data_IF_504426916825
#
_entry.id   IF_504426916825
#
_cell.length_a   1.000
_cell.length_b   1.000
_cell.length_c   1.000
_cell.angle_alpha   90.00
_cell.angle_beta   90.00
_cell.angle_gamma   90.00
#
_symmetry.space_group_name_H-M   'P 1'
#
loop_
_entity.id
_entity.type
_entity.pdbx_description
1 polymer ?
#
# COMPACT_ATOMS: atom_id res chain seq x y z
N UNK A 1 -38.49 10.33 6.26
CA UNK A 1 -39.19 9.22 5.41
C UNK A 1 -38.26 8.88 5.04
N UNK A 2 -37.86 7.22 4.89
CA UNK A 2 -37.25 6.15 4.18
C UNK A 2 -35.60 6.34 4.74
N UNK A 3 -35.46 5.30 6.20
CA UNK A 3 -34.65 4.82 5.93
C UNK A 3 -34.65 3.67 4.56
N UNK A 4 -33.35 3.95 3.97
CA UNK A 4 -33.01 2.71 3.09
C UNK A 4 -32.14 2.04 4.50
N UNK A 5 -32.70 0.85 4.57
CA UNK A 5 -31.93 -0.70 4.44
C UNK A 5 -31.03 -0.85 3.69
N UNK A 6 -29.58 -0.38 3.50
CA UNK A 6 -28.63 -1.05 2.50
C UNK A 6 -28.62 -2.57 3.19
N UNK A 7 -29.72 -3.60 2.79
CA UNK A 7 -28.25 -4.54 2.32
C UNK A 7 -26.89 -4.56 1.72
N UNK A 8 -26.37 -4.80 3.16
CA UNK A 8 -24.81 -4.97 2.91
C UNK A 8 -24.49 -6.10 1.93
N UNK A 9 -24.14 -5.81 1.49
CA UNK A 9 -23.22 -6.49 0.08
C UNK A 9 -21.89 -7.31 1.03
N UNK A 10 -22.47 -8.31 1.10
CA UNK A 10 -21.13 -9.00 2.09
C UNK A 10 -20.34 -9.41 1.20
N UNK A 11 -20.54 -9.82 -0.06
CA UNK A 11 -19.56 -10.98 -1.18
C UNK A 11 -17.92 -10.25 -1.06
N UNK A 12 -16.97 -10.93 -1.40
CA UNK A 12 -16.03 -11.40 -0.90
C UNK A 12 -15.55 -9.87 -1.84
N UNK A 13 -13.91 -9.20 -1.46
CA UNK A 13 -13.52 -7.79 -2.20
C UNK A 13 -13.04 -8.47 -3.70
N UNK A 14 -13.01 -8.33 -4.56
CA UNK A 14 -12.36 -7.76 -5.99
C UNK A 14 -11.09 -7.22 -5.92
N UNK A 15 -9.75 -8.02 -5.97
CA UNK A 15 -8.50 -7.15 -6.10
C UNK A 15 -8.05 -6.99 -7.00
N UNK A 16 -7.62 -5.47 -7.20
CA UNK A 16 -7.19 -4.63 -8.63
C UNK A 16 -5.46 -4.56 -8.28
N UNK A 17 -5.18 -4.67 -8.78
CA UNK A 17 -3.61 -4.60 -8.76
C UNK A 17 -2.80 -3.15 -9.15
N UNK A 18 -1.97 -2.60 -8.61
CA UNK A 18 -1.33 -1.32 -9.12
C UNK A 18 0.04 -1.12 -8.30
N UNK A 19 0.31 0.29 -8.94
CA UNK A 19 1.78 0.26 -8.43
C UNK A 19 1.74 2.28 -7.96
N UNK A 20 2.05 2.33 -7.08
CA UNK A 20 1.97 4.26 -6.55
C UNK A 20 3.35 4.96 -6.69
N UNK A 21 4.26 3.97 -6.87
CA UNK A 21 5.58 4.96 -6.74
C UNK A 21 6.20 4.17 -8.12
N UNK A 22 6.48 5.50 -9.51
CA UNK A 22 7.47 5.00 -10.08
C UNK A 22 7.50 6.50 -10.61
N UNK A 23 8.98 5.93 -12.02
CA UNK A 23 9.46 7.51 -11.88
C UNK A 23 9.47 7.36 -13.56
N UNK A 24 9.50 8.75 -13.91
CA UNK A 24 10.09 8.48 -15.49
C UNK A 24 10.30 10.03 -15.39
N UNK A 25 11.89 10.49 -15.24
CA UNK A 25 12.36 11.53 -15.22
C UNK A 25 12.87 12.52 -17.13
N UNK A 26 12.43 11.60 -17.96
CA UNK A 26 12.40 12.22 -19.04
C UNK A 26 11.57 11.83 -20.04
N UNK A 27 10.36 12.92 -20.51
CA UNK A 27 9.37 12.59 -21.32
C UNK A 27 9.92 11.66 -22.68
N UNK A 28 10.77 11.94 -23.44
CA UNK A 28 11.42 11.02 -24.38
C UNK A 28 11.00 9.15 -24.40
N UNK A 29 11.48 9.03 -22.81
CA UNK A 29 11.00 7.50 -22.25
C UNK A 29 10.00 6.97 -21.95
N UNK A 30 9.18 7.90 -22.44
CA UNK A 30 7.27 7.39 -22.24
C UNK A 30 7.08 6.49 -22.49
N UNK A 31 7.13 6.20 -24.09
CA UNK A 31 7.18 5.05 -25.22
C UNK A 31 7.43 4.00 -24.47
N UNK A 32 9.02 3.64 -23.70
CA UNK A 32 9.87 2.88 -23.60
C UNK A 32 9.13 2.32 -21.88
N UNK A 33 8.84 3.43 -21.08
CA UNK A 33 8.15 2.79 -20.05
C UNK A 33 6.87 2.25 -19.96
N UNK A 34 5.95 2.82 -20.75
CA UNK A 34 5.03 1.75 -20.88
C UNK A 34 5.02 0.41 -21.63
N UNK A 35 5.65 0.34 -22.21
CA UNK A 35 6.45 -1.44 -22.69
C UNK A 35 7.24 -2.37 -21.22
N UNK A 36 7.18 -1.63 -20.17
CA UNK A 36 7.83 -2.02 -19.04
C UNK A 36 6.85 -2.43 -18.15
N UNK A 37 5.26 -1.99 -18.20
CA UNK A 37 4.16 -2.23 -17.37
C UNK A 37 3.86 -3.48 -18.12
N UNK A 38 3.68 -4.23 -16.61
CA UNK A 38 3.21 -5.63 -16.17
C UNK A 38 1.91 -5.41 -16.42
N UNK A 39 1.16 -6.41 -17.37
CA UNK A 39 -0.23 -6.16 -18.35
C UNK A 39 -0.93 -6.87 -17.10
N UNK A 40 -0.60 -7.52 -16.25
CA UNK A 40 -1.52 -7.92 -14.67
C UNK A 40 -2.07 -6.51 -14.07
N UNK A 41 -0.97 -4.93 -14.21
CA UNK A 41 -1.64 -4.19 -13.37
C UNK A 41 -2.98 -3.35 -13.84
N UNK A 42 -3.72 -2.93 -13.06
CA UNK A 42 -5.12 -2.35 -13.18
C UNK A 42 -5.03 -0.71 -13.15
N UNK A 43 -4.18 -0.17 -12.17
CA UNK A 43 -3.53 1.09 -12.00
C UNK A 43 -2.19 1.47 -12.08
N UNK A 44 -1.40 2.81 -12.08
CA UNK A 44 -0.28 3.18 -11.58
C UNK A 44 -0.32 4.62 -11.27
N UNK A 45 0.61 4.81 -10.89
CA UNK A 45 0.78 6.25 -10.23
C UNK A 45 2.24 6.71 -11.14
N UNK A 46 2.59 7.86 -11.89
CA UNK A 46 3.59 8.54 -12.15
C UNK A 46 4.25 9.32 -10.79
N UNK A 47 4.98 9.42 -9.70
CA UNK A 47 5.53 10.03 -8.82
C UNK A 47 7.08 10.60 -8.70
N UNK A 48 7.05 11.44 -10.00
CA UNK A 48 8.59 11.87 -9.85
C UNK A 48 9.38 12.41 -8.68
N UNK A 49 9.99 12.52 -8.33
CA UNK A 49 10.50 13.24 -7.16
C UNK A 49 9.88 14.77 -7.21
N UNK A 50 9.60 15.60 -6.29
CA UNK A 50 9.12 17.11 -6.01
C UNK A 50 10.26 18.05 -6.62
N UNK A 51 11.45 17.43 -5.96
CA UNK A 51 12.56 18.53 -6.21
C UNK A 51 12.84 18.93 -7.33
N UNK A 52 12.51 17.66 -8.47
CA UNK A 52 13.29 17.49 -9.82
C UNK A 52 12.73 18.97 -11.14
N UNK A 53 13.49 19.52 -11.79
CA UNK A 53 12.49 20.42 -12.89
C UNK A 53 11.90 19.52 -13.52
N UNK A 54 11.67 18.38 -13.93
CA UNK A 54 11.09 17.62 -14.97
C UNK A 54 9.88 17.32 -13.99
N UNK A 55 9.61 17.20 -12.72
CA UNK A 55 8.19 16.65 -11.87
C UNK A 55 7.20 18.43 -12.15
N UNK A 56 7.62 19.13 -12.54
CA UNK A 56 7.06 20.37 -12.81
C UNK A 56 6.18 20.38 -14.84
N UNK A 57 6.99 19.30 -15.23
CA UNK A 57 6.13 19.27 -16.58
C UNK A 57 5.27 17.60 -16.92
N UNK A 58 5.55 16.92 -15.51
CA UNK A 58 5.12 16.00 -15.59
C UNK A 58 3.40 15.57 -15.83
N UNK A 59 2.92 16.80 -15.82
CA UNK A 59 1.50 16.71 -16.51
C UNK A 59 1.42 16.09 -17.85
N UNK A 60 2.10 16.64 -18.77
CA UNK A 60 2.44 16.28 -19.95
C UNK A 60 2.84 14.58 -20.28
N UNK A 61 3.66 14.00 -19.69
CA UNK A 61 3.80 12.68 -19.15
C UNK A 61 2.44 11.87 -19.07
N UNK A 62 2.22 12.37 -17.77
CA UNK A 62 1.04 11.80 -17.46
C UNK A 62 -0.29 11.67 -18.81
N UNK A 63 -0.74 12.56 -19.39
CA UNK A 63 -1.19 13.06 -20.34
C UNK A 63 -1.07 11.72 -21.45
N UNK A 64 0.08 12.09 -21.88
CA UNK A 64 0.70 10.70 -22.91
C UNK A 64 0.61 9.40 -22.55
N UNK A 65 0.75 9.17 -21.06
CA UNK A 65 1.19 7.89 -20.76
C UNK A 65 -0.62 7.33 -20.89
N UNK A 66 -1.84 8.37 -20.28
CA UNK A 66 -2.78 7.84 -20.58
C UNK A 66 -3.55 7.49 -21.70
N UNK A 67 -2.72 8.06 -22.88
CA UNK A 67 -3.31 8.23 -24.22
C UNK A 67 -2.24 6.48 -24.57
N UNK A 68 -1.25 6.09 -24.02
CA UNK A 68 -0.38 4.85 -24.36
C UNK A 68 -0.89 3.48 -23.70
N UNK A 69 -1.30 3.69 -22.50
CA UNK A 69 -1.86 2.66 -21.89
C UNK A 69 -2.77 2.87 -21.34
N UNK A 70 -3.91 2.15 -21.97
CA UNK A 70 -5.20 2.12 -22.18
C UNK A 70 -5.55 0.65 -21.53
N UNK A 71 -5.39 -0.15 -20.83
CA UNK A 71 -5.09 -1.42 -20.00
C UNK A 71 -5.54 -1.26 -18.86
N UNK A 72 -5.35 -0.01 -18.05
CA UNK A 72 -5.77 0.22 -16.79
C UNK A 72 -5.30 1.87 -16.59
N UNK A 73 -5.58 2.46 -14.92
CA UNK A 73 -5.97 4.15 -15.14
C UNK A 73 -4.02 4.71 -14.35
N UNK A 74 -4.29 5.54 -15.40
CA UNK A 74 -2.88 6.45 -14.85
C UNK A 74 -3.64 7.64 -13.90
N UNK A 75 -3.02 7.34 -12.68
CA UNK A 75 -2.85 8.35 -11.34
C UNK A 75 -1.69 9.42 -11.39
N UNK A 76 -1.67 10.46 -11.13
CA UNK A 76 -0.67 11.55 -10.90
C UNK A 76 -0.40 11.53 -9.21
N UNK A 77 0.81 12.25 -9.58
CA UNK A 77 1.82 12.03 -8.05
C UNK A 77 2.52 12.80 -7.96
N UNK A 78 3.59 12.65 -6.22
CA UNK A 78 4.75 13.17 -6.12
C UNK A 78 5.07 12.29 -5.44
N UNK A 79 6.65 12.13 -5.20
CA UNK A 79 7.49 11.50 -4.55
C UNK A 79 8.30 12.86 -3.96
N UNK A 80 7.49 13.32 -2.46
CA UNK A 80 7.79 14.23 -1.83
C UNK A 80 9.11 13.94 -0.73
N UNK A 81 9.82 14.79 -0.80
CA UNK A 81 10.92 14.63 0.34
C UNK A 81 10.24 15.08 1.56
N UNK A 82 8.86 14.27 2.36
CA UNK A 82 8.59 14.49 2.99
C UNK A 82 9.39 15.36 4.71
N UNK A 83 8.74 16.68 5.13
CA UNK A 83 9.16 16.76 6.31
C UNK A 83 9.35 15.97 7.75
N UNK A 84 10.64 15.32 8.50
CA UNK A 84 10.50 14.86 9.77
C UNK A 84 10.61 13.53 9.60
N UNK A 85 10.99 12.88 8.04
CA UNK A 85 10.56 11.68 7.96
C UNK A 85 11.88 11.52 5.96
N UNK A 86 11.49 10.43 5.81
CA UNK A 86 12.28 9.88 4.24
C UNK A 86 11.08 10.05 3.05
N UNK A 87 11.49 10.03 2.29
CA UNK A 87 9.97 9.79 0.99
C UNK A 87 8.51 9.75 1.27
N UNK A 88 7.86 10.45 0.70
CA UNK A 88 6.12 9.78 0.80
C UNK A 88 5.50 9.77 -0.71
N UNK A 89 4.62 9.10 -0.97
CA UNK A 89 4.31 9.05 -2.28
C UNK A 89 2.84 10.02 -1.92
N UNK A 90 2.30 11.43 -2.39
CA UNK A 90 1.24 11.81 -2.68
C UNK A 90 0.54 11.73 -3.99
N UNK A 91 -0.68 10.93 -3.95
CA UNK A 91 -1.40 10.54 -5.39
C UNK A 91 -2.77 11.36 -5.31
N UNK A 92 -3.19 11.66 -6.71
CA UNK A 92 -4.27 12.25 -6.99
C UNK A 92 -4.92 11.21 -7.68
N UNK A 93 -6.20 11.62 -7.22
CA UNK A 93 -6.80 10.78 -8.38
C UNK A 93 -7.28 11.92 -9.55
N UNK A 94 -8.14 11.75 -11.12
CA UNK A 94 -7.33 12.13 -12.18
C UNK A 94 -8.75 12.99 -12.30
N UNK A 95 -8.13 14.61 -12.14
CA UNK A 95 -8.85 15.60 -12.18
C UNK A 95 -8.41 16.40 -12.95
N UNK A 96 -8.84 17.90 -13.42
CA UNK A 96 -8.36 19.02 -14.04
C UNK A 96 -7.01 19.59 -12.87
N UNK A 97 -7.21 19.69 -11.87
CA UNK A 97 -6.18 20.73 -11.00
C UNK A 97 -5.08 19.51 -10.35
N UNK A 98 -4.93 18.71 -11.02
CA UNK A 98 -4.17 17.17 -10.33
C UNK A 98 -2.73 17.80 -10.25
N UNK A 99 -2.19 18.52 -11.23
CA UNK A 99 -1.17 18.38 -11.42
C UNK A 99 -0.26 19.90 -10.75
N UNK A 100 -1.82 21.02 -10.68
CA UNK A 100 -1.24 21.85 -9.80
C UNK A 100 -1.48 21.87 -8.75
N UNK A 101 -2.38 21.41 -8.08
CA UNK A 101 -2.42 20.68 -6.13
C UNK A 101 -0.83 20.17 -6.07
N UNK A 102 -0.21 19.20 -6.80
CA UNK A 102 0.78 18.07 -6.85
C UNK A 102 2.45 19.05 -6.62
N UNK A 103 2.07 20.60 -7.65
CA UNK A 103 3.23 21.71 -7.83
C UNK A 103 3.17 22.18 -6.95
N UNK A 104 2.13 22.41 -6.41
CA UNK A 104 1.98 23.70 -4.77
C UNK A 104 2.35 23.01 -4.04
N UNK A 105 2.17 21.54 -3.62
CA UNK A 105 2.48 21.32 -2.36
C UNK A 105 4.26 20.95 -2.71
N UNK A 106 5.15 20.69 -3.76
CA UNK A 106 6.35 20.50 -4.10
C UNK A 106 7.12 21.89 -3.61
N UNK A 107 6.53 23.09 -4.24
CA UNK A 107 7.16 24.34 -4.15
C UNK A 107 6.77 24.58 -2.76
N UNK A 108 5.77 24.50 -2.17
CA UNK A 108 5.45 24.76 -0.79
C UNK A 108 6.51 24.25 0.44
N UNK A 109 6.89 22.65 0.37
CA UNK A 109 7.15 21.69 1.30
C UNK A 109 8.01 20.74 0.96
N UNK A 110 8.82 20.52 -0.08
CA UNK A 110 9.31 19.79 -0.31
C UNK A 110 10.74 20.03 0.26
N UNK A 111 11.34 19.29 0.98
CA UNK A 111 12.57 19.81 2.06
C UNK A 111 13.65 19.96 1.14
N UNK A 112 13.95 19.62 -0.59
CA UNK A 112 15.08 19.37 -1.35
C UNK A 112 15.23 20.93 -2.49
N UNK A 113 13.91 20.77 -2.28
CA UNK A 113 13.65 22.03 -3.37
C UNK A 113 14.14 23.93 -2.71
N UNK A 114 14.91 24.61 -3.24
CA UNK A 114 14.93 25.43 -3.04
C UNK A 114 14.00 26.74 -2.50
N UNK A 115 13.84 27.72 -1.46
CA UNK A 115 12.50 28.29 -1.50
C UNK A 115 11.51 27.71 -0.57
N UNK A 116 11.25 26.55 -0.77
CA UNK A 116 10.18 25.50 0.10
C UNK A 116 10.42 25.69 1.32
N UNK A 117 9.62 25.91 2.09
CA UNK A 117 9.33 25.79 3.77
C UNK A 117 8.67 24.66 4.31
N UNK A 118 9.75 23.43 4.53
CA UNK A 118 9.39 22.03 5.13
C UNK A 118 8.80 22.34 6.38
N UNK A 119 7.50 21.65 6.37
CA UNK A 119 6.38 22.03 7.84
C UNK A 119 5.09 20.75 7.73
N UNK A 120 5.52 19.90 8.49
CA UNK A 120 4.60 18.79 8.41
C UNK A 120 2.95 19.47 8.51
N UNK A 121 2.67 20.33 9.92
CA UNK A 121 1.07 20.92 9.54
C UNK A 121 0.67 21.87 8.19
N UNK A 122 1.57 22.62 7.95
CA UNK A 122 1.56 23.51 6.59
C UNK A 122 0.76 22.86 5.37
N UNK A 123 1.93 21.24 5.22
CA UNK A 123 1.75 20.47 4.06
C UNK A 123 0.67 19.84 4.15
N UNK A 124 0.21 19.53 5.24
CA UNK A 124 -1.28 18.66 5.46
C UNK A 124 -2.47 19.47 5.56
N UNK A 125 -2.62 21.01 5.90
CA UNK A 125 -3.56 21.98 5.65
C UNK A 125 -3.70 21.88 4.30
N UNK A 126 -2.32 21.88 3.79
CA UNK A 126 -2.80 22.80 2.23
C UNK A 126 -3.62 21.38 1.79
N UNK A 127 -3.17 19.93 1.92
CA UNK A 127 -3.45 19.17 1.07
C UNK A 127 -5.40 18.72 1.74
N UNK A 128 -5.53 19.05 3.03
CA UNK A 128 -6.92 19.44 3.36
C UNK A 128 -7.60 20.21 2.80
N UNK A 129 -7.32 21.56 2.17
CA UNK A 129 -8.07 22.31 0.95
C UNK A 129 -8.77 22.04 0.39
N UNK A 130 -8.00 20.67 -0.44
CA UNK A 130 -8.71 20.15 -1.51
C UNK A 130 -9.83 19.64 -1.33
N UNK A 131 -10.71 19.55 -1.92
CA UNK A 131 -12.11 19.27 -1.96
C UNK A 131 -12.33 17.55 -1.95
N UNK A 132 -12.75 16.98 -0.56
CA UNK A 132 -13.33 15.47 -0.15
C UNK A 132 -12.97 14.47 -1.88
N UNK A 133 -13.81 14.97 -2.62
CA UNK A 133 -13.87 14.54 -4.07
C UNK A 133 -12.73 13.94 -4.87
N UNK A 134 -11.71 14.94 -4.53
CA UNK A 134 -10.67 15.21 -5.10
C UNK A 134 -9.23 15.32 -4.15
N UNK A 135 -9.62 14.77 -2.81
CA UNK A 135 -8.30 14.70 -1.88
C UNK A 135 -6.96 13.27 -2.21
N UNK A 136 -6.32 13.78 -2.24
CA UNK A 136 -5.16 12.55 -2.30
C UNK A 136 -4.91 11.88 -1.37
N UNK A 137 -4.41 10.73 -1.98
CA UNK A 137 -3.75 9.57 -0.56
C UNK A 137 -2.43 9.87 -0.53
N UNK A 138 -1.90 9.96 0.85
CA UNK A 138 -0.31 9.75 1.55
C UNK A 138 -0.46 8.40 1.94
N UNK A 139 1.18 8.29 0.83
CA UNK A 139 1.68 6.85 1.56
C UNK A 139 3.54 7.27 2.11
N UNK A 140 3.63 6.18 3.39
CA UNK A 140 5.17 6.73 3.34
C UNK A 140 5.81 6.03 2.36
N UNK A 141 7.20 5.79 2.09
CA UNK A 141 8.10 5.19 0.75
C UNK A 141 8.66 4.77 1.55
N UNK A 142 9.26 3.36 1.27
CA UNK A 142 10.05 1.94 1.75
C UNK A 142 10.83 2.69 2.89
N UNK A 143 10.31 2.26 3.88
CA UNK A 143 10.79 2.49 5.06
C UNK A 143 12.10 2.00 5.68
N UNK A 144 12.95 2.20 5.44
CA UNK A 144 14.39 1.50 5.66
C UNK A 144 14.80 2.06 7.21
N UNK A 145 15.34 1.71 7.78
CA UNK A 145 15.71 1.65 9.17
C UNK A 145 16.13 3.42 9.15
N UNK A 146 15.72 4.03 10.11
CA UNK A 146 16.13 5.71 9.96
C UNK A 146 15.46 6.52 9.18
N UNK A 147 14.54 5.89 8.67
CA UNK A 147 13.88 7.18 7.39
C UNK A 147 12.53 7.44 7.85
N UNK A 148 12.05 6.63 8.71
CA UNK A 148 10.74 6.76 9.37
C UNK A 148 10.69 6.42 10.81
N UNK A 149 9.72 7.06 11.63
CA UNK A 149 9.44 7.35 12.88
C UNK A 149 8.21 6.55 13.69
N UNK A 150 7.67 6.01 14.78
CA UNK A 150 6.12 5.81 14.68
C UNK A 150 5.98 7.03 15.24
N UNK A 151 6.19 8.57 16.01
CA UNK A 151 6.09 9.53 16.04
C UNK A 151 6.14 10.35 14.86
N UNK A 152 7.19 10.74 14.29
CA UNK A 152 6.70 11.06 12.74
C UNK A 152 5.48 10.83 12.00
N UNK A 153 5.08 9.16 12.01
CA UNK A 153 4.06 8.93 11.42
C UNK A 153 2.72 9.42 12.11
N UNK A 154 2.45 9.54 13.27
CA UNK A 154 1.49 9.60 14.05
C UNK A 154 0.97 11.05 14.54
N UNK A 155 3.06 12.11 14.26
CA UNK A 155 2.19 13.78 14.06
C UNK A 155 1.37 14.06 11.97
N UNK A 156 1.63 12.80 11.67
CA UNK A 156 0.99 12.75 9.79
C UNK A 156 -0.63 12.53 9.94
N UNK A 157 -0.14 11.77 10.75
CA UNK A 157 -2.16 11.16 11.05
C UNK A 157 -2.92 12.48 12.00
N UNK A 158 -2.00 12.98 13.01
CA UNK A 158 -2.79 13.79 13.87
C UNK A 158 -3.20 15.37 12.57
N UNK A 159 -2.23 15.62 12.02
CA UNK A 159 -3.05 16.57 10.99
C UNK A 159 -3.55 16.25 10.28
N UNK A 160 -4.24 15.44 9.96
CA UNK A 160 -4.65 14.48 8.40
C UNK A 160 -6.72 15.00 8.97
N UNK A 161 -7.01 15.02 7.94
CA UNK A 161 -8.62 15.71 7.97
C UNK A 161 -9.42 14.40 8.42
N UNK A 162 -9.03 12.90 7.81
CA UNK A 162 -9.23 11.54 7.94
C UNK A 162 -9.33 10.83 7.05
N UNK A 163 -8.95 11.21 5.86
CA UNK A 163 -8.69 10.69 4.67
C UNK A 163 -7.81 10.67 3.40
N UNK A 164 -6.46 11.32 4.10
CA UNK A 164 -4.93 11.94 3.52
C UNK A 164 -4.24 10.65 3.33
N UNK A 165 -3.51 10.73 4.71
CA UNK A 165 -2.92 9.56 5.25
C UNK A 165 -3.26 8.27 5.22
N UNK A 166 -2.82 7.17 4.04
CA UNK A 166 -3.49 6.20 4.12
C UNK A 166 -2.24 4.72 4.56
N UNK A 167 -1.81 4.79 4.86
CA UNK A 167 -0.22 3.32 4.71
C UNK A 167 1.35 3.98 4.61
N UNK A 168 1.57 2.44 4.47
CA UNK A 168 2.88 2.65 4.04
C UNK A 168 3.65 1.31 3.20
N UNK A 169 4.72 1.73 2.47
CA UNK A 169 5.43 0.64 1.46
C UNK A 169 5.80 -0.65 2.85
N UNK A 170 5.61 -1.88 2.74
CA UNK A 170 5.86 -2.95 3.43
C UNK A 170 7.32 -3.14 2.91
N UNK A 171 7.57 -3.35 1.87
CA UNK A 171 8.78 -3.46 1.35
C UNK A 171 9.15 -2.46 0.79
N UNK A 172 10.61 -2.69 0.78
CA UNK A 172 11.72 -1.73 -0.32
C UNK A 172 11.21 -1.79 -1.75
N UNK A 173 11.27 -0.70 -2.69
CA UNK A 173 11.16 -0.17 -3.58
C UNK A 173 12.72 -1.23 -4.48
N UNK A 174 12.79 -0.59 -5.60
CA UNK A 174 14.32 -0.95 -6.11
C UNK A 174 14.38 -2.41 -6.27
N UNK A 175 13.44 -2.81 -6.92
CA UNK A 175 13.66 -4.52 -7.03
C UNK A 175 14.53 -5.63 -7.22
N UNK A 176 14.98 -5.14 -8.12
CA UNK A 176 15.69 -6.13 -9.25
C UNK A 176 17.38 -6.17 -9.22
N UNK A 177 17.57 -5.22 -8.62
CA UNK A 177 19.20 -4.99 -7.16
C UNK A 177 19.40 -4.66 -6.49
N UNK A 178 20.38 -4.97 -5.46
CA UNK A 178 21.00 -5.62 -4.54
C UNK A 178 20.33 -5.10 -3.15
N UNK A 179 19.76 -3.56 -3.71
CA UNK A 179 19.31 -2.49 -3.01
C UNK A 179 17.86 -2.80 -1.86
N UNK A 180 17.21 -3.55 -2.70
CA UNK A 180 15.82 -4.11 -2.21
C UNK A 180 16.05 -5.43 -2.11
N UNK A 181 17.14 -6.16 -2.00
CA UNK A 181 17.28 -7.71 -1.99
C UNK A 181 18.02 -7.63 -0.50
N UNK A 182 18.60 -6.38 0.41
CA UNK A 182 19.59 -7.30 1.05
C UNK A 182 18.94 -6.82 2.53
N UNK A 183 17.75 -6.28 2.34
CA UNK A 183 16.79 -6.41 3.08
C UNK A 183 15.98 -7.87 3.98
N UNK A 184 16.18 -8.20 5.26
CA UNK A 184 15.01 -8.99 6.16
C UNK A 184 13.48 -8.82 6.13
N UNK A 185 12.81 -9.35 5.67
CA UNK A 185 11.50 -9.29 5.93
C UNK A 185 11.07 -9.18 7.36
N UNK A 186 11.93 -10.25 8.19
CA UNK A 186 11.54 -9.96 9.42
C UNK A 186 12.01 -9.29 10.41
N UNK A 187 12.92 -7.95 9.64
CA UNK A 187 13.13 -7.04 11.18
C UNK A 187 13.04 -5.60 9.84
N UNK A 188 12.45 -5.51 8.89
CA UNK A 188 11.83 -4.66 7.98
C UNK A 188 11.19 -3.65 8.38
N UNK A 189 11.32 -2.35 8.81
CA UNK A 189 9.99 -1.53 10.04
C UNK A 189 9.08 -1.95 9.34
N UNK A 190 8.50 -1.74 7.94
CA UNK A 190 7.30 -2.08 7.57
C UNK A 190 6.27 -3.16 7.29
N UNK A 191 7.20 -4.35 7.53
CA UNK A 191 6.19 -5.38 7.77
C UNK A 191 6.76 -6.18 8.90
N UNK A 192 7.67 -6.35 9.41
CA UNK A 192 7.90 -6.59 11.21
C UNK A 192 6.97 -7.09 11.90
N UNK A 193 6.77 -7.57 12.71
CA UNK A 193 6.02 -7.82 13.82
C UNK A 193 6.24 -6.73 14.85
N UNK A 194 5.24 -5.99 15.35
CA UNK A 194 5.80 -4.95 16.45
C UNK A 194 6.41 -3.68 15.70
N UNK A 195 6.25 -3.69 14.30
CA UNK A 195 7.26 -2.29 13.60
C UNK A 195 6.43 -1.23 13.36
N UNK A 196 6.63 -0.21 12.30
CA UNK A 196 6.19 0.78 12.24
C UNK A 196 4.19 0.74 11.58
N UNK A 197 4.12 -0.05 10.79
CA UNK A 197 2.87 -0.57 10.46
C UNK A 197 2.01 -0.90 11.89
N UNK A 198 2.44 -1.44 12.68
CA UNK A 198 1.35 -2.59 13.92
C UNK A 198 1.70 -1.15 14.91
N UNK A 199 2.43 -0.38 15.05
CA UNK A 199 2.14 1.34 15.82
C UNK A 199 1.33 1.65 15.47
N UNK A 200 1.07 2.02 13.82
CA UNK A 200 -0.33 2.87 13.10
C UNK A 200 -1.02 2.28 13.19
N UNK A 201 -1.18 1.26 14.13
CA UNK A 201 -2.84 0.49 14.15
C UNK A 201 -3.20 0.69 15.37
N UNK A 202 -2.23 1.20 16.46
CA UNK A 202 -2.27 1.32 17.69
C UNK A 202 -3.26 2.39 17.93
N UNK A 203 -3.12 3.54 17.03
CA UNK A 203 -3.91 4.44 16.97
C UNK A 203 -5.14 4.63 16.66
N UNK A 204 -6.07 3.33 16.22
CA UNK A 204 -7.30 3.13 16.24
C UNK A 204 -7.62 3.68 14.81
N UNK A 205 -7.41 3.34 13.58
CA UNK A 205 -7.65 3.79 12.57
C UNK A 205 -6.98 2.28 11.11
N UNK A 206 -7.55 2.61 10.27
CA UNK A 206 -7.22 1.96 9.10
C UNK A 206 -6.09 2.30 8.49
N UNK A 207 -5.08 1.11 8.43
CA UNK A 207 -3.82 1.97 7.73
C UNK A 207 -3.56 0.81 6.57
N UNK A 208 -3.21 1.07 5.23
CA UNK A 208 -2.79 -0.03 4.28
C UNK A 208 -1.50 -0.10 4.28
N UNK A 209 -1.08 -1.14 4.19
CA UNK A 209 0.32 -1.85 3.99
C UNK A 209 0.43 -2.16 2.20
N UNK A 210 1.23 -1.79 1.59
CA UNK A 210 1.70 -1.16 -0.08
C UNK A 210 2.99 -1.86 -0.35
N UNK A 211 2.92 -2.43 -1.31
CA UNK A 211 4.42 -2.62 -2.17
C UNK A 211 3.93 -2.11 -3.85
N UNK A 212 5.13 -1.27 -3.98
CA UNK A 212 5.50 -0.78 -4.84
C UNK A 212 7.19 -0.72 -6.07
N UNK A 213 6.94 -0.19 -6.82
CA UNK A 213 8.39 -0.69 -7.54
C UNK A 213 9.52 -0.07 -7.08
N UNK A 214 9.09 1.76 -6.94
CA UNK A 214 10.14 2.62 -7.00
C UNK A 214 10.86 2.84 -8.42
N UNK A 215 10.45 2.34 -10.03
CA UNK A 215 10.86 1.94 -11.09
C UNK A 215 11.39 3.08 -11.24
N UNK A 216 12.77 3.19 -11.98
CA UNK A 216 13.02 4.32 -12.64
C UNK A 216 13.34 4.22 -13.90
N UNK A 217 12.89 4.35 -15.05
CA UNK A 217 13.11 3.73 -16.50
C UNK A 217 14.37 4.72 -17.07
N UNK A 218 14.87 5.88 -16.80
CA UNK A 218 16.00 6.73 -17.15
C UNK A 218 17.57 6.28 -16.31
N UNK A 219 17.02 5.13 -15.03
CA UNK A 219 18.36 4.69 -14.22
C UNK A 219 18.63 3.08 -14.94
N UNK A 220 17.60 2.35 -16.17
CA UNK A 220 17.56 1.09 -16.53
C UNK A 220 19.95 1.06 -16.83
N UNK A 221 20.22 1.58 -17.48
CA UNK A 221 21.56 1.32 -18.54
C UNK A 221 22.73 1.16 -17.84
N UNK A 222 22.37 1.72 -16.29
CA UNK A 222 23.22 1.51 -15.16
C UNK A 222 22.55 0.66 -13.80
N UNK A 223 21.52 0.42 -13.74
CA UNK A 223 20.62 0.27 -12.33
C UNK A 223 19.62 -0.71 -13.28
N UNK A 224 19.63 -1.98 -13.51
CA UNK A 224 18.52 -2.56 -13.23
C UNK A 224 17.50 -2.80 -12.39
N UNK A 225 16.07 -2.59 -13.26
CA UNK A 225 15.31 -2.58 -12.36
C UNK A 225 13.73 -3.82 -12.77
N UNK A 226 13.17 -3.72 -12.08
CA UNK A 226 11.98 -4.73 -12.79
C UNK A 226 10.92 -3.73 -13.07
N UNK A 227 10.25 -3.69 -14.10
CA UNK A 227 9.27 -2.31 -14.83
C UNK A 227 7.68 -2.72 -13.23
N UNK A 228 7.10 -1.66 -13.32
CA UNK A 228 5.95 -1.90 -12.68
C UNK A 228 5.03 -2.76 -12.54
N UNK A 229 4.87 -3.53 -11.51
CA UNK A 229 3.83 -4.62 -11.32
C UNK A 229 4.73 -5.94 -11.96
N UNK A 230 5.98 -6.09 -12.18
CA UNK A 230 6.49 -7.07 -12.39
C UNK A 230 7.01 -7.99 -11.34
N UNK A 231 7.24 -7.32 -9.72
CA UNK A 231 7.43 -8.19 -9.28
C UNK A 231 6.65 -8.08 -7.29
N UNK A 232 7.31 -6.48 -7.03
CA UNK A 232 6.59 -5.95 -5.75
C UNK A 232 4.90 -4.98 -6.51
N UNK A 233 3.90 -5.00 -6.29
CA UNK A 233 2.46 -4.75 -6.53
C UNK A 233 1.45 -4.51 -5.12
N UNK A 234 0.82 -3.89 -5.25
CA UNK A 234 -0.36 -3.96 -4.64
C UNK A 234 -1.75 -3.91 -4.92
N UNK A 235 -2.60 -5.19 -4.14
CA UNK A 235 -3.79 -5.72 -3.75
C UNK A 235 -4.85 -4.31 -3.79
N UNK A 236 -5.53 -3.58 -3.79
CA UNK A 236 -6.55 -3.20 -3.65
C UNK A 236 -7.94 -3.83 -3.92
N UNK A 237 -9.04 -3.33 -2.33
CA UNK A 237 -10.04 -4.31 -2.65
C UNK A 237 -11.25 -3.26 -2.89
N UNK A 238 -12.04 -3.67 -4.15
CA UNK A 238 -13.11 -2.79 -4.56
C UNK A 238 -13.96 -3.98 -4.38
N UNK A 239 -15.31 -3.27 -4.65
CA UNK A 239 -16.44 -3.98 -5.26
C UNK A 239 -16.37 -4.67 -6.33
N UNK A 240 -16.71 -6.26 -6.48
CA UNK A 240 -17.17 -6.84 -7.76
C UNK A 240 -17.64 -5.42 -8.97
N UNK A 241 -16.59 -5.45 -10.05
CA UNK A 241 -17.13 -4.64 -10.76
C UNK A 241 -16.87 -3.87 -11.00
N UNK A 242 -16.82 -2.71 -9.46
CA UNK A 242 -16.07 -1.51 -9.70
C UNK A 242 -14.40 -1.45 -9.99
N UNK A 243 -14.17 -0.30 -10.54
CA UNK A 243 -12.77 -0.38 -11.34
C UNK A 243 -12.27 1.16 -11.66
N UNK A 244 -13.03 1.82 -10.69
CA UNK A 244 -12.65 3.50 -10.98
C UNK A 244 -11.85 4.23 -10.06
N UNK A 245 -11.46 5.33 -10.48
CA UNK A 245 -10.56 5.77 -9.19
C UNK A 245 -10.92 5.95 -8.11
N UNK A 246 -12.38 6.58 -7.82
CA UNK A 246 -13.29 6.44 -6.26
C UNK A 246 -12.81 5.67 -5.55
N UNK A 247 -13.50 4.39 -6.36
CA UNK A 247 -13.44 2.91 -5.80
C UNK A 247 -12.06 2.39 -5.51
N UNK A 248 -11.15 2.47 -5.73
CA UNK A 248 -9.64 2.44 -5.79
C UNK A 248 -9.12 3.39 -4.15
N UNK A 249 -9.39 4.72 -4.81
CA UNK A 249 -8.69 5.70 -3.50
C UNK A 249 -10.00 5.20 -1.54
N UNK A 250 -11.21 4.62 -2.45
CA UNK A 250 -11.85 4.42 -1.58
C UNK A 250 -11.52 2.93 -0.41
N UNK A 251 -10.89 2.24 -1.16
CA UNK A 251 -10.46 0.94 -1.05
C UNK A 251 -8.99 1.52 -0.33
N UNK A 252 -8.19 2.10 -0.32
CA UNK A 252 -6.87 2.72 -0.10
C UNK A 252 -7.23 3.69 1.21
N UNK A 253 -8.03 4.17 1.13
CA UNK A 253 -8.48 4.81 2.65
C UNK A 253 -9.03 4.16 3.56
N UNK A 254 -9.49 2.50 3.44
CA UNK A 254 -10.44 2.10 4.40
C UNK A 254 -8.97 0.95 4.63
N UNK A 255 -8.03 0.84 4.47
CA UNK A 255 -7.11 -0.13 4.47
C UNK A 255 -7.24 -1.42 4.06
N UNK A 256 -8.25 -1.86 3.03
CA UNK A 256 -8.17 -2.52 1.90
C UNK A 256 -7.27 -3.50 1.20
N UNK A 257 -5.80 -3.27 1.29
CA UNK A 257 -5.07 -3.37 0.76
C UNK A 257 -4.25 -4.67 1.18
N UNK A 258 -3.60 -4.93 0.18
CA UNK A 258 -2.19 -6.61 0.57
C UNK A 258 -1.20 -5.67 -0.47
N UNK A 259 -0.08 -6.20 0.29
CA UNK A 259 1.22 -5.52 -0.11
C UNK A 259 1.50 -7.37 -0.71
N UNK A 260 1.99 -7.06 -2.32
CA UNK A 260 2.67 -8.27 -3.01
C UNK A 260 3.88 -8.27 -3.21
N UNK A 261 4.92 -9.40 -2.81
CA UNK A 261 6.10 -9.53 -3.82
C UNK A 261 5.76 -10.51 -5.22
N UNK A 262 6.09 -10.56 -5.98
CA UNK A 262 5.41 -11.79 -6.89
C UNK A 262 4.24 -12.15 -6.80
N UNK A 263 4.26 -13.16 -7.99
CA UNK A 263 2.46 -13.55 -8.23
C UNK A 263 2.51 -14.54 -7.95
N UNK A 264 3.09 -15.24 -6.85
CA UNK A 264 2.70 -16.36 -6.40
C UNK A 264 2.04 -17.45 -5.75
N UNK A 265 1.21 -16.04 -4.63
CA UNK A 265 0.00 -16.30 -3.68
C UNK A 265 -1.33 -15.18 -4.77
N UNK A 266 -2.07 -16.05 -4.54
CA UNK A 266 -4.01 -15.54 -4.93
C UNK A 266 -4.29 -15.33 -3.31
N UNK A 267 -4.83 -14.25 -3.12
CA UNK A 267 -5.86 -14.47 -1.45
C UNK A 267 -7.30 -14.47 -2.49
N UNK A 268 -7.58 -15.51 -1.44
CA UNK A 268 -9.39 -16.10 -1.42
C UNK A 268 -9.98 -15.16 -1.13
N UNK A 269 -9.82 -15.43 0.01
CA UNK A 269 -10.02 -14.61 1.12
C UNK A 269 -9.72 -14.37 2.59
N UNK A 270 -9.97 -13.26 3.47
CA UNK A 270 -8.97 -12.94 4.43
C UNK A 270 -10.23 -12.74 5.58
N UNK A 271 -10.48 -12.90 6.46
CA UNK A 271 -12.21 -12.39 7.33
C UNK A 271 -12.63 -13.16 8.62
N UNK A 272 -12.77 -12.70 9.42
CA UNK A 272 -13.31 -12.67 10.73
C UNK A 272 -14.67 -13.17 10.80
N UNK A 273 -15.51 -14.26 11.12
CA UNK A 273 -16.58 -14.73 10.83
C UNK A 273 -17.10 -15.44 12.00
N UNK A 274 -18.43 -14.88 12.86
CA UNK A 274 -19.63 -15.55 13.38
C UNK A 274 -21.11 -15.80 12.92
N UNK A 275 -21.39 -16.86 12.39
CA UNK A 275 -22.63 -16.84 12.41
C UNK A 275 -23.14 -16.13 10.57
N UNK A 276 -23.61 -15.13 10.62
CA UNK A 276 -23.57 -14.10 9.40
C UNK A 276 -23.26 -12.87 9.64
N UNK A 277 -22.42 -12.36 10.67
CA UNK A 277 -21.38 -11.59 10.88
C UNK A 277 -19.63 -12.00 10.35
N UNK A 278 -19.78 -11.09 8.96
CA UNK A 278 -18.51 -11.16 8.84
C UNK A 278 -17.76 -9.58 8.52
N UNK A 279 -16.32 -9.28 9.05
CA UNK A 279 -15.16 -8.66 8.82
C UNK A 279 -13.86 -8.84 7.66
N UNK A 280 -14.00 -8.31 7.04
CA UNK A 280 -12.39 -8.74 6.08
C UNK A 280 -12.00 -7.79 5.91
N UNK A 281 -10.21 -7.95 5.45
CA UNK A 281 -9.60 -6.78 5.42
C UNK A 281 -9.81 -5.26 5.55
N UNK A 282 -9.41 -4.45 6.21
CA UNK A 282 -9.97 -2.87 6.19
C UNK A 282 -11.57 -2.59 6.86
N UNK A 283 -12.18 -3.51 6.97
CA UNK A 283 -13.23 -3.96 8.27
C UNK A 283 -13.01 -3.58 9.26
N UNK A 284 -13.49 -3.36 10.37
CA UNK A 284 -13.72 -3.64 11.65
C UNK A 284 -14.76 -4.81 11.74
N UNK A 285 -14.35 -6.04 12.91
CA UNK A 285 -14.81 -6.75 13.71
C UNK A 285 -15.28 -6.26 14.85
N UNK A 286 -16.75 -6.22 14.99
CA UNK A 286 -17.66 -5.73 16.13
C UNK A 286 -18.00 -6.77 17.31
N UNK A 287 -18.18 -8.04 16.84
CA UNK A 287 -19.04 -8.71 17.42
C UNK A 287 -18.46 -10.44 18.54
N UNK A 288 -18.08 -10.30 19.58
CA UNK A 288 -17.90 -11.80 20.59
C UNK A 288 -16.98 -12.52 20.01
N UNK A 289 -16.88 -13.91 20.33
CA UNK A 289 -16.40 -14.87 19.90
C UNK A 289 -16.10 -15.12 18.43
N UNK A 290 -14.92 -15.69 17.79
CA UNK A 290 -15.07 -15.85 16.13
C UNK A 290 -14.41 -16.58 15.87
N UNK A 291 -14.49 -16.94 14.62
CA UNK A 291 -13.23 -17.80 13.76
C UNK A 291 -12.23 -16.33 12.44
N UNK A 292 -11.34 -16.35 12.52
CA UNK A 292 -10.37 -15.79 11.79
C UNK A 292 -10.24 -16.96 10.83
N UNK A 293 -10.60 -16.54 9.28
CA UNK A 293 -9.67 -17.97 8.12
C UNK A 293 -9.26 -17.20 6.85
N UNK A 294 -7.84 -17.36 6.61
CA UNK A 294 -7.20 -17.10 5.56
C UNK A 294 -6.97 -18.12 4.70
N UNK A 295 -8.03 -17.79 3.61
CA UNK A 295 -7.88 -18.58 2.25
C UNK A 295 -7.33 -17.88 1.00
N UNK A 296 -6.40 -19.02 0.29
CA UNK A 296 -5.56 -18.42 -0.49
C UNK A 296 -5.30 -20.05 -1.50
N UNK A 297 -4.54 -19.09 -3.07
CA UNK A 297 -3.50 -20.31 -3.93
C UNK A 297 -2.75 -20.34 -3.61
N UNK A 298 -2.04 -20.90 -3.43
CA UNK A 298 -0.05 -20.99 -3.49
C UNK A 298 0.49 -21.45 -4.88
N UNK A 299 1.23 -21.15 -5.79
CA UNK A 299 1.89 -22.00 -7.03
C UNK A 299 3.34 -22.04 -6.68
N UNK A 300 3.77 -21.87 -5.14
CA UNK A 300 4.83 -22.36 -4.31
C UNK A 300 4.74 -22.64 -3.30
N UNK A 301 6.00 -23.60 -2.80
CA UNK A 301 5.96 -23.89 -1.20
C UNK A 301 5.82 -22.78 -0.37
N UNK A 302 5.36 -22.62 0.93
CA UNK A 302 5.39 -21.66 2.14
C UNK A 302 6.27 -21.52 2.76
N UNK A 303 7.30 -20.82 3.24
CA UNK A 303 8.08 -21.23 4.63
C UNK A 303 7.14 -20.66 5.77
N UNK A 304 6.11 -20.07 5.78
CA UNK A 304 5.51 -19.60 7.15
C UNK A 304 4.30 -18.17 6.93
N UNK A 305 3.25 -18.99 7.22
CA UNK A 305 2.49 -17.99 7.67
C UNK A 305 2.10 -17.20 9.26
N UNK A 306 2.41 -16.34 9.42
CA UNK A 306 2.19 -15.50 10.84
C UNK A 306 1.30 -14.72 10.74
N UNK A 307 0.14 -15.09 11.82
CA UNK A 307 -1.08 -14.12 12.44
C UNK A 307 -0.48 -12.97 13.48
N UNK A 308 -0.57 -11.65 12.99
CA UNK A 308 0.17 -10.80 13.81
C UNK A 308 -0.81 -9.62 14.09
N UNK A 309 -0.23 -9.19 14.89
CA UNK A 309 -1.89 -8.19 16.08
C UNK A 309 -1.31 -8.25 17.66
N UNK A 310 -2.55 -7.47 17.87
CA UNK A 310 -3.25 -7.70 19.12
C UNK A 310 -4.68 -8.28 19.80
N UNK A 311 -4.93 -8.74 20.40
CA UNK A 311 -6.66 -9.25 20.71
C UNK A 311 -6.50 -8.85 22.00
N UNK A 312 -5.94 -7.79 22.66
CA UNK A 312 -6.13 -7.67 24.08
C UNK A 312 -5.98 -5.89 24.29
N UNK A 313 -5.42 -4.95 22.78
CA UNK A 313 -5.17 -4.02 23.31
C UNK A 313 -3.49 -3.87 23.44
N UNK A 314 -2.69 -4.85 23.51
CA UNK A 314 -1.49 -4.81 24.48
C UNK A 314 -0.06 -4.38 22.82
N UNK A 315 0.90 -5.06 23.58
CA UNK A 315 1.84 -4.63 22.64
C UNK A 315 1.56 -5.54 21.15
N UNK A 316 1.97 -5.34 19.96
CA UNK A 316 1.22 -6.32 18.61
C UNK A 316 2.61 -7.03 19.07
N UNK A 317 2.25 -8.33 18.01
CA UNK A 317 3.11 -9.48 17.91
C UNK A 317 2.57 -10.59 16.94
N UNK A 318 3.41 -11.59 17.15
CA UNK A 318 2.78 -13.10 16.58
C UNK A 318 2.04 -13.59 17.29
N UNK A 319 1.20 -13.69 16.95
CA UNK A 319 -0.37 -14.40 17.93
C UNK A 319 0.02 -15.76 17.53
N UNK A 320 0.03 -15.96 16.23
CA UNK A 320 -0.15 -17.57 16.11
C UNK A 320 1.02 -17.58 14.40
N UNK A 321 2.15 -18.72 14.75
CA UNK A 321 2.90 -19.07 13.29
C UNK A 321 2.67 -20.38 12.85
N UNK A 322 1.75 -20.21 11.26
CA UNK A 322 1.61 -21.43 10.72
C UNK A 322 3.39 -21.79 10.07
N UNK A 323 3.88 -23.09 10.52
CA UNK A 323 4.84 -23.62 9.71
C UNK A 323 4.83 -23.83 8.16
N UNK A 324 5.87 -24.47 7.69
CA UNK A 324 5.75 -24.50 5.96
C UNK A 324 4.67 -25.69 5.64
N UNK A 325 4.01 -24.97 4.23
CA UNK A 325 2.66 -25.67 3.37
C UNK A 325 3.45 -25.58 2.10
N UNK A 326 2.71 -26.84 1.99
CA UNK A 326 2.95 -27.56 0.52
C UNK A 326 2.12 -26.22 -0.56
N UNK A 327 2.26 -26.78 -1.87
CA UNK A 327 1.80 -25.95 -3.12
C UNK A 327 0.17 -26.53 -2.95
N UNK A 328 -0.49 -25.22 -3.41
CA UNK A 328 -1.79 -25.73 -3.72
C UNK A 328 -2.88 -24.53 -2.95
N UNK A 329 -4.64 -25.31 -2.68
CA UNK A 329 -5.25 -24.56 -2.20
C UNK A 329 -5.10 -25.00 -0.58
N UNK A 330 -4.69 -24.09 0.11
CA UNK A 330 -4.61 -23.35 1.79
C UNK A 330 -5.75 -23.09 2.34
N UNK A 331 -6.33 -23.44 3.36
CA UNK A 331 -7.25 -22.51 4.78
C UNK A 331 -6.62 -22.85 5.69
N UNK A 332 -6.12 -21.66 6.41
CA UNK A 332 -6.06 -21.86 7.73
C UNK A 332 -6.54 -20.84 8.71
N UNK A 333 -6.83 -21.64 9.64
CA UNK A 333 -7.91 -20.27 10.96
C UNK A 333 -7.38 -20.24 12.18
N UNK A 334 -7.81 -19.06 12.85
CA UNK A 334 -7.61 -19.01 14.29
C UNK A 334 -8.48 -18.17 15.10
N UNK A 335 -8.70 -18.91 16.24
CA UNK A 335 -10.10 -18.47 17.07
C UNK A 335 -9.60 -16.42 17.62
N UNK A 336 -10.64 -16.33 17.45
CA UNK A 336 -11.01 -14.76 17.94
C UNK A 336 -11.38 -15.04 19.51
N UNK A 337 -11.16 -14.88 20.53
CA UNK A 337 -11.53 -14.87 22.00
C UNK A 337 -12.93 -13.52 21.81
N UNK A 338 -13.90 -14.02 22.40
CA UNK A 338 -15.10 -12.41 22.86
C UNK A 338 -14.19 -11.60 23.88
N UNK A 339 -14.79 -10.39 23.25
CA UNK A 339 -13.74 -9.16 23.84
C UNK A 339 -12.81 -8.69 22.94
N UNK A 340 -12.01 -9.68 22.21
CA UNK A 340 -10.90 -9.01 21.36
C UNK A 340 -11.05 -7.81 20.87
N UNK A 341 -10.20 -6.71 21.49
CA UNK A 341 -9.74 -5.51 20.55
C UNK A 341 -8.37 -5.58 20.08
N UNK A 342 -8.44 -4.29 19.44
CA UNK A 342 -7.23 -3.89 18.67
C UNK A 342 -7.23 -4.91 17.42
N UNK A 343 -5.91 -5.45 16.79
CA UNK A 343 -5.83 -5.68 15.19
C UNK A 343 -5.87 -7.21 14.84
N UNK A 344 -5.90 -7.79 13.49
CA UNK A 344 -5.16 -8.78 13.13
C UNK A 344 -4.88 -8.99 11.22
N UNK A 345 -3.38 -8.85 10.88
CA UNK A 345 -3.06 -9.16 9.68
C UNK A 345 -2.65 -10.62 9.63
N UNK A 346 -1.64 -10.34 8.70
CA UNK A 346 -1.08 -11.47 8.11
C UNK A 346 0.21 -11.09 6.97
N UNK A 347 1.29 -11.97 7.49
CA UNK A 347 2.70 -11.92 7.01
C UNK A 347 2.72 -13.24 6.54
N UNK A 348 3.23 -13.80 4.93
CA UNK A 348 3.06 -15.01 4.58
C UNK A 348 4.49 -15.38 3.67
N UNK A 349 5.53 -15.82 4.05
CA UNK A 349 6.43 -15.98 3.44
C UNK A 349 6.85 -17.05 2.37
N UNK A 350 7.41 -16.57 1.31
CA UNK A 350 7.54 -17.69 0.44
C UNK A 350 8.81 -18.63 0.82
N UNK A 351 8.98 -20.01 0.72
CA UNK A 351 9.93 -20.64 0.93
C UNK A 351 10.85 -20.62 -0.60
N UNK A 352 10.98 -20.01 -1.37
CA UNK A 352 11.30 -19.69 -2.43
C UNK A 352 11.85 -18.55 -2.36
N UNK A 353 13.53 -18.27 -2.22
CA UNK A 353 13.93 -16.74 -2.98
C UNK A 353 13.98 -16.56 -4.40
N UNK A 354 13.44 -17.24 -4.77
CA UNK A 354 13.95 -16.75 -6.49
C UNK A 354 12.62 -15.72 -6.97
N UNK A 355 13.46 -14.88 -7.82
CA UNK A 355 12.97 -13.42 -8.26
C UNK A 355 12.98 -13.35 -9.56
N UNK A 356 12.39 -12.33 -10.83
CA UNK A 356 12.31 -12.67 -12.02
C UNK A 356 13.76 -12.45 -12.22
N UNK A 357 14.46 -13.15 -13.48
CA UNK A 357 15.73 -13.00 -14.29
C UNK A 357 15.91 -11.44 -14.88
N UNK A 358 16.86 -10.50 -14.45
CA UNK A 358 17.95 -10.70 -13.78
C UNK A 358 18.16 -10.52 -12.52
N UNK A 359 17.36 -10.15 -11.40
CA UNK A 359 17.36 -9.46 -10.73
C UNK A 359 18.14 -10.85 -9.41
N UNK A 360 18.52 -10.28 -7.98
CA UNK A 360 19.05 -11.04 -7.32
C UNK A 360 18.11 -12.19 -6.06
N UNK A 361 18.65 -13.05 -5.86
CA UNK A 361 17.75 -14.07 -4.86
C UNK A 361 17.73 -13.40 -3.55
N UNK A 362 16.52 -13.27 -3.14
CA UNK A 362 15.93 -12.47 -1.54
C UNK A 362 14.62 -12.95 -1.73
N UNK A 363 14.31 -12.85 0.00
CA UNK A 363 13.01 -13.26 0.65
C UNK A 363 11.90 -12.74 -0.12
N UNK A 364 10.70 -12.97 -0.35
CA UNK A 364 9.36 -12.55 -0.97
C UNK A 364 8.73 -12.87 -0.03
N UNK A 365 7.34 -11.82 0.14
CA UNK A 365 6.75 -11.84 1.11
C UNK A 365 5.06 -11.48 0.59
N UNK A 366 4.07 -11.51 1.53
CA UNK A 366 2.81 -11.66 0.98
C UNK A 366 2.11 -11.04 1.95
N UNK A 367 1.62 -9.53 2.07
CA UNK A 367 1.54 -9.30 3.54
C UNK A 367 -0.09 -8.42 3.28
N UNK A 368 -1.15 -8.75 4.38
CA UNK A 368 -2.32 -8.09 4.45
C UNK A 368 -2.46 -6.78 5.26
N UNK A 369 -3.04 -5.76 4.83
CA UNK A 369 -3.31 -4.48 6.01
C UNK A 369 -4.59 -5.54 7.10
N UNK A 370 -5.15 -4.65 8.10
CA UNK A 370 -5.40 -5.49 9.35
C UNK A 370 -6.96 -5.50 8.80
N UNK A 371 -7.47 -6.51 9.62
CA UNK A 371 -8.67 -6.51 10.01
C UNK A 371 -8.82 -5.92 11.60
N UNK A 372 -9.65 -4.65 11.93
CA UNK A 372 -9.55 -3.66 12.86
C UNK A 372 -10.65 -4.46 13.97
N UNK A 373 -10.57 -4.67 15.18
CA UNK A 373 -10.83 -5.39 16.54
C UNK A 373 -11.17 -4.55 17.28
N UNK A 374 -13.11 -4.07 17.54
CA UNK A 374 -13.65 -3.08 18.33
C UNK A 374 -13.36 -3.67 19.71
N UNK A 375 -13.46 -3.40 20.96
CA UNK A 375 -13.54 -3.53 21.86
C UNK A 375 -15.68 -2.98 21.75
N UNK A 376 -16.31 -4.00 21.82
CA UNK A 376 -17.69 -3.42 23.04
C UNK A 376 -17.41 -2.56 23.87
N UNK A 377 -17.56 -1.29 23.93
CA UNK A 377 -17.20 -0.42 25.33
C UNK A 377 -18.85 -0.70 25.78
#
# INVERSE_FOLDING_TARGET
MTNSSSTSDTGPWSWLRGDLHTHCEDAAQIGDYVDRIDPRLDFLALTNHGQKPVFFEQHHMVAELRQRWTAGLVLSGVEWNAPGGGHACVVFSPHADEADHAYALARGFDRHLDGAHPDITAGMRQLAQIVPEHRPVLCFNHPAPGQWSADTIAEYRQHDPGDIVIGMETVHGHQGYDAGACWDLATYPGCMPGGLADAAYAGAGPFSLLAHSDFHIHKQDRLFDYGPGIFNHTLVGVRPGEHSAEAIFAGLRAGRTCAAQGHWLELIDFAIAAGADVARVGDTWKSGAARAAFEFDNSEPLAQVDWIGSLDGGAPGVLSAVGPQPVGHQRLELDIPAGAHGFLRLRVLSASATRPTPGPTAPKGFFTSAILLAAFR
#
